data_IF_995401420269
#
_entry.id   IF_995401420269
#
_cell.length_a   1.000
_cell.length_b   1.000
_cell.length_c   1.000
_cell.angle_alpha   90.00
_cell.angle_beta   90.00
_cell.angle_gamma   90.00
#
_symmetry.space_group_name_H-M   'P 1'
#
loop_
_entity.id
_entity.type
_entity.pdbx_description
1 polymer ?
#
# COMPACT_ATOMS: atom_id res chain seq x y z
N UNK A 1 -15.44 3.81 8.50
CA UNK A 1 -14.90 3.13 8.19
C UNK A 1 -15.63 1.79 8.35
N UNK A 2 -16.02 0.85 7.22
CA UNK A 2 -17.03 -0.68 7.62
C UNK A 2 -16.00 -1.41 7.33
N UNK A 3 -16.05 -2.35 8.06
CA UNK A 3 -15.77 -3.73 7.87
C UNK A 3 -15.80 -4.36 6.40
N UNK A 4 -16.64 -4.71 6.15
CA UNK A 4 -16.57 -4.63 4.47
C UNK A 4 -15.55 -4.02 3.39
N UNK A 5 -15.30 -2.88 3.57
CA UNK A 5 -14.22 -2.09 3.12
C UNK A 5 -13.06 -2.64 3.38
N UNK A 6 -12.84 -3.33 5.30
CA UNK A 6 -11.73 -3.46 5.28
C UNK A 6 -11.31 -4.67 4.70
N UNK A 7 -11.79 -5.58 4.86
CA UNK A 7 -11.55 -6.76 3.99
C UNK A 7 -11.65 -6.97 2.63
N UNK A 8 -12.11 -6.12 2.01
CA UNK A 8 -12.35 -6.02 0.58
C UNK A 8 -11.48 -5.55 -0.09
N UNK A 9 -11.06 -4.85 0.73
CA UNK A 9 -9.46 -3.43 0.25
C UNK A 9 -7.99 -4.79 0.25
N UNK A 10 -8.40 -6.04 1.44
CA UNK A 10 -7.39 -6.42 2.10
C UNK A 10 -7.33 -7.86 0.59
N UNK A 11 -8.22 -8.30 0.54
CA UNK A 11 -9.01 -9.50 -0.45
C UNK A 11 -8.56 -9.07 -1.82
N UNK A 12 -8.60 -8.03 -2.75
CA UNK A 12 -8.62 -6.98 -3.92
C UNK A 12 -7.13 -6.85 -3.98
N UNK A 13 -5.98 -6.39 -2.57
CA UNK A 13 -4.93 -6.76 -2.46
C UNK A 13 -4.44 -8.19 -2.79
N UNK A 14 -4.61 -8.48 -2.59
CA UNK A 14 -4.13 -10.16 -2.77
C UNK A 14 -4.45 -10.83 -4.10
N UNK A 15 -5.61 -10.30 -4.90
CA UNK A 15 -5.53 -10.75 -6.20
C UNK A 15 -4.65 -9.88 -7.09
N UNK A 16 -4.74 -8.64 -6.56
CA UNK A 16 -3.71 -7.30 -6.82
C UNK A 16 -2.43 -8.34 -7.18
N UNK A 17 -1.54 -8.45 -6.16
CA UNK A 17 -0.78 -8.78 -6.04
C UNK A 17 -0.33 -10.53 -6.94
N UNK A 18 -1.55 -11.43 -7.18
CA UNK A 18 -1.60 -12.86 -7.83
C UNK A 18 -1.09 -11.97 -9.95
N UNK A 19 -1.96 -11.05 -9.70
CA UNK A 19 -1.92 -10.36 -11.03
C UNK A 19 -0.63 -9.66 -11.66
N UNK A 20 0.45 -9.10 -10.19
CA UNK A 20 1.78 -9.09 -10.51
C UNK A 20 2.15 -9.62 -11.04
N UNK A 21 2.71 -11.12 -9.94
CA UNK A 21 3.31 -11.93 -10.35
C UNK A 21 3.29 -12.38 -11.43
N UNK A 22 2.05 -13.00 -11.92
CA UNK A 22 1.66 -13.36 -13.05
C UNK A 22 2.52 -12.47 -14.38
N UNK A 23 2.23 -10.99 -14.23
CA UNK A 23 2.91 -10.15 -15.36
C UNK A 23 4.37 -10.08 -15.07
N UNK A 24 4.92 -10.65 -13.80
CA UNK A 24 6.24 -10.34 -14.16
C UNK A 24 7.05 -11.39 -13.04
N UNK A 25 6.83 -12.63 -13.25
CA UNK A 25 6.63 -13.95 -13.39
C UNK A 25 8.51 -14.24 -13.92
N UNK A 26 9.69 -14.54 -13.42
CA UNK A 26 10.22 -14.70 -13.76
C UNK A 26 11.91 -13.80 -14.37
N UNK A 27 10.90 -12.46 -13.52
CA UNK A 27 11.67 -11.19 -13.87
C UNK A 27 12.99 -10.49 -12.56
N UNK A 28 13.93 -10.83 -12.62
CA UNK A 28 14.22 -10.61 -11.61
C UNK A 28 15.59 -9.59 -11.15
N UNK A 29 15.44 -9.03 -12.12
CA UNK A 29 16.85 -7.64 -12.44
C UNK A 29 15.87 -6.12 -11.79
N UNK A 30 16.27 -5.91 -10.67
CA UNK A 30 15.77 -4.62 -10.32
C UNK A 30 16.83 -3.60 -11.24
N UNK A 31 15.70 -2.63 -11.74
CA UNK A 31 16.72 -1.89 -12.26
C UNK A 31 16.47 -1.98 -13.81
N UNK A 32 16.51 -3.19 -14.27
CA UNK A 32 16.23 -3.54 -15.65
C UNK A 32 14.60 -3.09 -15.97
N UNK A 33 14.02 -3.01 -15.46
CA UNK A 33 12.32 -3.12 -15.79
C UNK A 33 11.29 -2.06 -14.46
N UNK A 34 10.58 -1.63 -15.08
CA UNK A 34 9.82 -1.01 -13.97
C UNK A 34 9.23 -1.50 -12.89
N UNK A 35 9.08 -2.87 -12.98
CA UNK A 35 8.46 -3.73 -11.99
C UNK A 35 9.11 -5.09 -12.30
N UNK A 36 9.12 -5.79 -10.61
CA UNK A 36 10.00 -7.10 -10.43
C UNK A 36 8.67 -7.90 -9.54
N UNK A 37 8.90 -9.26 -10.03
CA UNK A 37 7.83 -10.20 -9.56
C UNK A 37 7.92 -9.66 -7.93
N UNK A 38 6.48 -9.53 -7.52
CA UNK A 38 6.52 -8.71 -5.66
C UNK A 38 7.32 -10.73 -4.79
N UNK A 39 7.35 -11.24 -5.66
CA UNK A 39 7.38 -12.60 -4.80
C UNK A 39 8.80 -13.28 -5.04
N UNK A 40 9.63 -12.66 -5.94
CA UNK A 40 11.05 -12.90 -6.42
C UNK A 40 11.56 -14.35 -5.53
N UNK A 41 11.80 -13.53 -4.14
CA UNK A 41 12.48 -14.44 -3.10
C UNK A 41 12.16 -14.94 -2.30
N UNK A 42 10.62 -15.51 -2.25
CA UNK A 42 9.98 -16.23 -1.92
C UNK A 42 10.10 -17.87 -1.70
N UNK A 43 9.97 -18.54 -0.77
CA UNK A 43 10.37 -20.08 -1.01
C UNK A 43 9.51 -20.77 0.10
N UNK A 44 9.33 -21.98 -0.58
CA UNK A 44 8.28 -23.18 0.18
C UNK A 44 8.58 -22.58 2.19
N UNK A 45 9.89 -22.66 2.77
CA UNK A 45 9.92 -22.35 3.82
C UNK A 45 9.39 -20.74 4.52
N UNK A 46 9.02 -20.06 3.82
CA UNK A 46 8.66 -19.26 3.74
C UNK A 46 6.61 -19.01 4.85
N UNK A 47 6.58 -17.97 5.88
CA UNK A 47 5.26 -18.46 6.60
C UNK A 47 4.27 -18.06 5.87
N UNK A 48 4.46 -16.91 5.11
CA UNK A 48 3.48 -16.51 3.53
C UNK A 48 3.10 -17.59 2.39
N UNK A 49 4.09 -18.99 2.33
CA UNK A 49 4.22 -19.74 1.57
C UNK A 49 2.69 -20.34 1.34
N UNK A 50 1.86 -20.42 0.49
CA UNK A 50 0.50 -21.28 0.53
C UNK A 50 0.44 -22.18 -0.69
N UNK A 51 0.99 -23.34 -0.01
CA UNK A 51 0.84 -24.29 -1.70
C UNK A 51 1.52 -23.99 -2.93
N UNK A 52 1.49 -22.87 -3.12
CA UNK A 52 2.30 -22.52 -4.32
C UNK A 52 2.64 -20.86 -4.54
N UNK A 53 3.12 -20.47 -5.19
CA UNK A 53 4.08 -19.06 -5.52
C UNK A 53 2.68 -18.56 -6.06
N UNK A 54 1.68 -18.89 -6.54
CA UNK A 54 -0.09 -18.21 -6.90
C UNK A 54 -0.13 -17.96 -5.01
N UNK A 55 -0.25 -18.94 -4.34
CA UNK A 55 -1.04 -18.48 -2.60
C UNK A 55 0.16 -17.22 -2.47
N UNK A 56 1.15 -18.12 -2.18
CA UNK A 56 2.25 -17.01 -1.76
C UNK A 56 1.97 -15.45 -2.11
N UNK A 57 2.33 -15.19 -3.23
CA UNK A 57 1.36 -13.98 -3.76
C UNK A 57 -0.03 -13.27 -2.99
N UNK A 58 -0.62 -14.36 -2.94
CA UNK A 58 -2.25 -13.74 -2.44
C UNK A 58 -2.28 -13.49 -1.10
N UNK A 59 -0.90 -14.49 0.17
CA UNK A 59 -1.13 -14.18 0.88
C UNK A 59 -0.37 -13.28 1.77
N UNK A 60 0.98 -12.90 0.58
CA UNK A 60 1.77 -11.18 0.43
C UNK A 60 0.62 -9.91 0.46
N UNK A 61 0.23 -10.26 -0.94
CA UNK A 61 -0.58 -8.67 -0.87
C UNK A 61 -1.61 -8.73 -0.32
N UNK A 62 -2.47 -9.84 0.46
CA UNK A 62 -3.87 -9.53 1.39
C UNK A 62 -3.24 -9.24 2.81
N UNK A 63 -1.82 -9.67 3.01
CA UNK A 63 -1.04 -9.39 4.50
C UNK A 63 -0.46 -7.68 4.18
N UNK A 64 -0.22 -7.35 3.07
CA UNK A 64 0.28 -5.47 2.89
C UNK A 64 -1.02 -5.24 2.58
N UNK A 65 -2.34 -5.27 2.37
CA UNK A 65 -3.82 -4.49 1.92
C UNK A 65 -4.06 -4.41 3.42
N UNK A 66 -4.00 -5.41 3.96
CA UNK A 66 -4.74 -5.37 5.51
C UNK A 66 -3.79 -4.58 6.34
N UNK A 67 -2.79 -4.38 5.95
CA UNK A 67 -1.81 -3.62 7.05
C UNK A 67 -1.93 -1.57 6.13
N UNK A 68 -2.76 -2.07 4.80
CA UNK A 68 -2.40 -0.31 4.40
C UNK A 68 -3.73 0.24 5.08
N UNK A 69 -4.88 -1.21 5.27
CA UNK A 69 -6.43 -0.66 5.85
C UNK A 69 -6.17 -0.30 7.11
N UNK A 70 -5.61 -0.89 8.10
CA UNK A 70 -5.36 -0.53 9.56
C UNK A 70 -4.34 0.72 9.71
N UNK A 71 -3.45 1.05 8.73
CA UNK A 71 -2.93 2.24 8.54
C UNK A 71 -3.62 3.57 8.76
N UNK A 72 -4.54 3.34 7.73
CA UNK A 72 -5.27 4.26 7.13
C UNK A 72 -6.84 4.21 8.20
N UNK A 73 -6.97 3.53 8.70
CA UNK A 73 -7.59 3.23 10.06
C UNK A 73 -7.29 4.29 10.98
N UNK A 74 -6.01 3.76 11.61
CA UNK A 74 -5.19 4.36 12.80
C UNK A 74 -5.22 6.02 11.97
N UNK A 75 -4.41 6.71 11.11
CA UNK A 75 -4.77 7.71 10.74
C UNK A 75 -6.17 8.73 10.83
N UNK A 76 -6.88 7.61 10.33
CA UNK A 76 -8.62 8.50 10.69
C UNK A 76 -8.52 8.57 12.21
N UNK A 77 -8.17 7.22 13.14
CA UNK A 77 -8.62 7.54 14.56
C UNK A 77 -7.47 8.73 15.14
N UNK A 78 -6.13 9.17 14.56
CA UNK A 78 -6.13 10.35 15.11
C UNK A 78 -6.17 11.64 14.79
N UNK A 79 -7.32 12.11 13.39
CA UNK A 79 -7.89 13.05 12.95
C UNK A 79 -8.83 13.02 13.75
N UNK A 80 -9.87 12.43 14.32
CA UNK A 80 -10.91 12.24 14.94
C UNK A 80 -10.39 12.89 16.13
N UNK A 81 -9.69 12.20 17.46
CA UNK A 81 -8.57 12.90 18.24
C UNK A 81 -8.66 14.48 18.30
N UNK A 82 -7.72 14.50 16.93
CA UNK A 82 -7.60 16.41 16.93
C UNK A 82 -8.68 17.22 16.71
N UNK A 83 -10.22 16.55 16.62
CA UNK A 83 -11.43 17.29 16.38
C UNK A 83 -11.47 17.54 15.14
N UNK A 84 -11.12 16.77 14.26
CA UNK A 84 -11.38 16.72 12.65
C UNK A 84 -12.66 16.25 12.65
N UNK A 85 -14.09 16.72 11.84
CA UNK A 85 -14.91 16.44 11.46
C UNK A 85 -14.56 14.53 10.26
N UNK A 86 -15.73 13.77 10.47
CA UNK A 86 -15.90 13.28 9.76
C UNK A 86 -15.76 13.41 8.03
N UNK A 87 -16.52 14.24 7.89
CA UNK A 87 -17.07 14.72 6.56
C UNK A 87 -16.97 16.30 6.00
N UNK A 88 -16.54 16.81 5.12
CA UNK A 88 -16.08 18.08 4.63
C UNK A 88 -14.88 18.73 4.65
N UNK A 89 -14.82 20.29 4.21
CA UNK A 89 -13.59 20.67 4.07
C UNK A 89 -12.65 20.24 5.03
N UNK A 90 -12.48 20.20 6.49
CA UNK A 90 -12.11 20.27 7.85
C UNK A 90 -11.19 18.43 7.76
N UNK A 91 -12.13 17.44 7.12
CA UNK A 91 -11.41 16.37 7.55
C UNK A 91 -10.19 16.18 6.03
N UNK A 92 -9.98 17.16 5.48
CA UNK A 92 -8.52 16.86 4.20
C UNK A 92 -8.05 17.89 4.46
N UNK A 93 -7.75 18.46 5.74
CA UNK A 93 -6.55 19.67 6.26
C UNK A 93 -5.67 18.84 7.05
N UNK A 94 -5.16 17.52 6.81
CA UNK A 94 -4.08 16.47 7.43
C UNK A 94 -3.66 16.08 6.40
N UNK A 95 -3.30 16.55 5.24
CA UNK A 95 -2.70 14.99 3.87
C UNK A 95 -1.31 14.76 4.38
N UNK A 96 -1.10 14.67 5.48
CA UNK A 96 -0.08 13.46 5.95
C UNK A 96 -0.12 12.84 6.51
N UNK A 97 -1.51 13.11 7.34
CA UNK A 97 -2.21 12.04 8.23
C UNK A 97 -2.43 10.67 7.35
N UNK A 98 -3.55 11.79 6.09
CA UNK A 98 -4.29 10.75 5.03
C UNK A 98 -3.55 9.83 3.75
N UNK A 99 -1.99 10.57 3.90
CA UNK A 99 -1.05 9.26 2.92
C UNK A 99 -0.21 8.38 3.39
N UNK A 100 0.37 9.62 4.73
CA UNK A 100 1.64 8.74 5.43
C UNK A 100 1.45 7.50 6.39
N UNK A 101 0.00 7.39 6.63
CA UNK A 101 -0.11 6.58 7.93
C UNK A 101 -0.12 5.04 7.24
N UNK A 102 -1.03 5.27 6.27
CA UNK A 102 -0.80 3.85 5.52
C UNK A 102 0.36 3.34 4.80
N UNK A 103 1.14 4.48 4.08
CA UNK A 103 2.65 3.86 3.83
C UNK A 103 3.42 3.21 4.80
N UNK A 104 3.39 3.98 6.17
CA UNK A 104 4.07 3.53 7.30
C UNK A 104 3.71 1.76 7.70
N UNK A 105 2.43 2.05 7.71
CA UNK A 105 1.76 0.64 8.38
C UNK A 105 2.21 -0.57 7.23
N UNK A 106 2.50 -0.12 6.30
CA UNK A 106 2.69 -1.43 4.97
C UNK A 106 4.03 -1.36 4.53
N UNK A 107 5.35 -0.23 5.42
CA UNK A 107 6.52 -0.31 5.22
C UNK A 107 7.21 -1.50 6.81
N UNK A 108 6.07 -1.06 7.56
CA UNK A 108 6.34 -1.39 9.26
C UNK A 108 6.27 -2.69 8.81
N UNK A 109 5.06 -3.58 8.63
CA UNK A 109 4.81 -4.44 8.14
C UNK A 109 5.40 -5.71 7.18
N UNK A 110 5.73 -5.03 6.46
CA UNK A 110 6.98 -5.46 5.06
C UNK A 110 8.25 -6.03 6.01
N UNK A 111 9.04 -4.60 6.22
CA UNK A 111 10.11 -5.17 7.15
C UNK A 111 10.29 -5.95 8.47
N UNK A 112 8.87 -6.14 9.04
CA UNK A 112 8.78 -7.14 10.53
C UNK A 112 8.21 -8.74 9.98
N UNK A 113 7.55 -8.86 8.81
CA UNK A 113 7.01 -10.16 8.50
C UNK A 113 7.74 -10.68 6.69
N UNK A 114 7.91 -10.13 6.07
CA UNK A 114 8.44 -10.06 4.87
C UNK A 114 9.94 -10.09 4.60
N UNK A 115 11.04 -10.02 6.09
CA UNK A 115 12.74 -9.93 5.90
C UNK A 115 12.96 -11.13 4.61
N UNK A 116 14.32 -9.91 3.95
CA UNK A 116 14.49 -10.24 2.83
C UNK A 116 13.66 -10.32 1.42
N UNK A 117 12.43 -10.41 1.48
CA UNK A 117 11.59 -10.35 0.60
C UNK A 117 11.78 -8.70 -0.33
N UNK A 118 11.15 -8.81 -2.09
CA UNK A 118 11.41 -7.87 -2.45
C UNK A 118 11.53 -6.33 -2.04
N UNK A 119 10.32 -5.98 -1.08
CA UNK A 119 10.35 -4.46 -0.75
C UNK A 119 11.14 -4.00 0.63
N UNK A 120 12.11 -5.55 0.95
CA UNK A 120 13.14 -5.22 2.22
C UNK A 120 14.50 -5.33 1.66
N UNK A 121 14.77 -5.53 0.44
CA UNK A 121 16.29 -5.33 -0.40
C UNK A 121 16.84 -4.06 -0.40
N UNK A 122 18.05 -3.18 0.73
CA UNK A 122 18.51 -2.62 0.76
C UNK A 122 18.82 -1.98 -0.74
N UNK A 123 19.14 -2.36 -2.27
CA UNK A 123 18.92 -2.08 -3.43
C UNK A 123 18.05 -0.99 -3.68
N UNK A 124 16.76 -1.30 -3.50
CA UNK A 124 15.85 -0.64 -3.50
C UNK A 124 15.11 0.53 -2.67
N UNK A 125 16.04 0.57 -1.45
CA UNK A 125 16.05 1.86 -0.74
C UNK A 125 15.76 3.35 -1.17
N UNK A 126 16.31 3.79 -2.60
CA UNK A 126 16.12 4.88 -3.54
C UNK A 126 14.38 5.03 -3.97
N UNK A 127 14.16 3.51 -3.99
CA UNK A 127 12.69 3.48 -4.87
C UNK A 127 11.86 3.80 -3.75
N UNK A 128 12.35 2.98 -2.46
CA UNK A 128 10.73 3.06 -1.23
C UNK A 128 11.60 4.63 -0.60
N UNK A 129 12.22 5.70 -1.02
CA UNK A 129 12.46 6.85 -0.08
C UNK A 129 11.72 7.39 -1.71
N UNK A 130 11.85 7.47 -2.41
CA UNK A 130 11.12 8.02 -3.39
C UNK A 130 9.73 7.78 -4.05
N UNK A 131 8.93 6.15 -3.23
CA UNK A 131 7.86 6.16 -3.25
C UNK A 131 7.14 7.08 -1.87
N UNK A 132 7.68 7.16 -0.77
CA UNK A 132 7.67 8.10 0.43
C UNK A 132 7.53 9.69 0.04
N UNK A 133 8.19 9.97 -0.77
CA UNK A 133 8.03 11.31 -1.54
C UNK A 133 6.85 11.74 -2.60
N UNK A 134 6.73 10.81 -3.32
CA UNK A 134 6.09 10.68 -4.34
C UNK A 134 4.45 10.87 -4.08
N UNK A 135 4.09 9.66 -3.23
CA UNK A 135 2.73 9.59 -2.61
C UNK A 135 2.40 10.53 -2.04
N UNK A 136 2.69 11.38 -1.34
CA UNK A 136 1.62 12.76 -0.81
C UNK A 136 1.39 13.63 -2.00
N UNK A 137 2.27 13.92 -2.93
CA UNK A 137 2.77 14.57 -4.23
C UNK A 137 1.13 14.10 -5.31
N UNK A 138 1.24 12.91 -5.50
CA UNK A 138 0.63 12.40 -6.65
C UNK A 138 -0.74 12.39 -5.73
N UNK A 139 -1.17 12.04 -4.72
CA UNK A 139 -2.36 12.25 -3.89
C UNK A 139 -3.28 13.14 -3.87
N UNK A 140 -2.07 14.45 -3.43
CA UNK A 140 -2.54 15.80 -3.57
C UNK A 140 -3.10 16.21 -5.12
N UNK A 141 -1.97 16.12 -6.33
CA UNK A 141 -2.56 15.90 -7.55
C UNK A 141 -3.56 15.44 -8.23
N UNK A 142 -3.76 14.03 -7.62
CA UNK A 142 -4.89 13.52 -7.70
C UNK A 142 -6.34 14.37 -7.36
N UNK A 143 -6.67 15.00 -6.36
CA UNK A 143 -7.50 15.02 -5.37
C UNK A 143 -7.83 16.49 -6.16
N UNK A 144 -6.39 17.49 -6.56
CA UNK A 144 -6.90 18.62 -7.42
C UNK A 144 -7.25 18.18 -8.40
N UNK A 145 -6.92 17.13 -9.09
CA UNK A 145 -7.69 16.85 -10.43
C UNK A 145 -9.18 16.63 -10.25
N UNK A 146 -9.51 15.69 -9.58
CA UNK A 146 -10.76 15.24 -9.27
C UNK A 146 -11.90 16.74 -8.87
N UNK A 147 -11.43 17.81 -7.71
CA UNK A 147 -11.55 18.35 -8.12
C UNK A 147 -12.65 19.44 -8.92
N UNK A 148 -11.71 19.66 -9.86
CA UNK A 148 -11.36 20.58 -11.17
C UNK A 148 -12.31 19.79 -12.09
N UNK A 149 -12.32 18.31 -12.02
CA UNK A 149 -13.48 17.36 -12.68
C UNK A 149 -14.55 17.29 -11.94
N UNK A 150 -15.28 17.95 -10.95
CA UNK A 150 -16.36 18.18 -10.31
C UNK A 150 -16.47 16.66 -9.56
N UNK A 151 -15.67 15.87 -9.72
CA UNK A 151 -15.71 14.59 -8.86
C UNK A 151 -15.86 14.87 -7.11
N UNK A 152 -15.34 16.46 -6.79
CA UNK A 152 -14.65 16.26 -5.58
C UNK A 152 -15.31 17.77 -4.98
N UNK A 153 -15.62 17.98 -4.02
CA UNK A 153 -16.30 19.16 -3.41
C UNK A 153 -15.15 20.12 -2.87
N UNK A 154 -14.11 19.57 -2.47
CA UNK A 154 -12.70 20.42 -2.57
C UNK A 154 -11.70 20.04 -2.65
N UNK A 155 -10.47 20.93 -3.58
CA UNK A 155 -9.22 20.32 -3.89
C UNK A 155 -8.10 19.73 -3.00
N UNK A 156 -8.68 19.08 -1.56
CA UNK A 156 -7.58 18.47 -0.92
C UNK A 156 -8.23 17.92 -0.21
#
# INVERSE_FOLDING_TARGET
KSWNGFFGGAVFSGFLAMATHHMWEGRSEPGSRPFIDPILWATPDDWFWFGNEWGAAFVMGFTLGAACMAGDTIGSFFKRRKGHKREGSESSQAPLLDTMTFALAIFAVSFTLFEGQVITQPELTNEILALLVLTPVIHRATNIIGYRLGLKSVPY
#
